data_IF_923226190984
#
_entry.id   IF_923226190984
#
_cell.length_a   1.000
_cell.length_b   1.000
_cell.length_c   1.000
_cell.angle_alpha   90.00
_cell.angle_beta   90.00
_cell.angle_gamma   90.00
#
_symmetry.space_group_name_H-M   'P 1'
#
loop_
_entity.id
_entity.type
_entity.pdbx_description
1 polymer ?
#
# COMPACT_ATOMS: atom_id res chain seq x y z
N UNK A 1 -28.89 30.81 7.04
CA UNK A 1 -27.77 29.60 7.47
C UNK A 1 -26.69 30.08 8.21
N UNK A 2 -26.34 29.68 9.39
CA UNK A 2 -24.85 30.77 9.89
C UNK A 2 -23.77 29.89 9.53
N UNK A 3 -22.64 30.22 9.53
CA UNK A 3 -21.89 30.03 9.18
C UNK A 3 -20.83 28.53 10.03
N UNK A 4 -21.21 28.73 11.66
CA UNK A 4 -20.99 27.78 11.87
C UNK A 4 -22.23 26.22 11.72
N UNK A 5 -23.25 26.68 11.30
CA UNK A 5 -24.41 25.60 11.04
C UNK A 5 -23.87 25.05 9.50
N UNK A 6 -23.52 25.40 9.04
CA UNK A 6 -23.02 24.82 7.87
C UNK A 6 -21.76 24.13 7.65
N UNK A 7 -20.60 24.34 9.01
CA UNK A 7 -19.69 23.56 9.03
C UNK A 7 -20.08 22.64 9.80
N UNK A 8 -20.95 22.20 11.00
CA UNK A 8 -21.34 21.42 11.24
C UNK A 8 -22.44 19.97 10.33
N UNK A 9 -23.46 21.16 10.19
CA UNK A 9 -23.50 19.48 8.31
C UNK A 9 -22.66 18.92 7.46
N UNK A 10 -21.64 19.62 7.42
CA UNK A 10 -20.48 19.34 6.26
C UNK A 10 -19.65 18.18 7.19
N UNK A 11 -19.22 18.50 8.52
CA UNK A 11 -18.87 17.08 9.34
C UNK A 11 -19.81 16.53 9.64
N UNK A 12 -21.43 16.22 9.89
CA UNK A 12 -22.28 15.30 9.79
C UNK A 12 -22.07 14.07 8.43
N UNK A 13 -22.00 15.16 7.62
CA UNK A 13 -21.47 14.72 6.41
C UNK A 13 -20.69 13.94 5.81
N UNK A 14 -19.47 13.70 7.35
CA UNK A 14 -17.83 13.66 6.86
C UNK A 14 -17.37 14.28 5.55
N UNK A 15 -17.56 15.53 5.69
CA UNK A 15 -16.94 16.37 4.63
C UNK A 15 -16.03 17.59 5.27
N UNK A 16 -15.24 16.76 5.94
CA UNK A 16 -14.40 17.64 6.48
C UNK A 16 -13.09 18.60 6.24
N UNK A 17 -12.21 17.86 5.01
CA UNK A 17 -11.72 19.15 3.95
C UNK A 17 -12.22 19.99 3.14
N UNK A 18 -13.52 19.43 3.20
CA UNK A 18 -14.16 20.51 2.28
C UNK A 18 -14.21 21.85 3.50
N UNK A 19 -15.04 21.81 4.50
CA UNK A 19 -15.27 22.53 5.28
C UNK A 19 -13.86 23.61 5.93
N UNK A 20 -12.39 22.58 5.77
CA UNK A 20 -11.42 23.32 5.71
C UNK A 20 -11.08 24.21 4.46
N UNK A 21 -11.95 23.50 3.63
CA UNK A 21 -11.30 24.02 2.56
C UNK A 21 -11.86 25.43 1.92
N UNK A 22 -13.40 25.41 2.43
CA UNK A 22 -14.10 26.82 2.53
C UNK A 22 -13.63 27.74 3.91
N UNK A 23 -13.15 27.51 4.41
CA UNK A 23 -12.89 28.52 5.54
C UNK A 23 -11.86 29.22 4.76
N UNK A 24 -10.33 28.35 4.06
CA UNK A 24 -9.15 28.97 3.41
C UNK A 24 -9.48 29.62 2.35
N UNK A 25 -10.88 29.20 1.52
CA UNK A 25 -11.15 30.70 0.26
C UNK A 25 -11.92 31.36 0.89
N UNK A 26 -12.95 31.56 2.15
CA UNK A 26 -13.49 32.75 2.97
C UNK A 26 -12.26 33.60 3.04
N UNK A 27 -11.33 32.82 3.97
CA UNK A 27 -9.78 34.17 4.16
C UNK A 27 -9.20 34.52 2.77
N UNK A 28 -9.15 34.22 2.19
CA UNK A 28 -8.61 34.33 0.77
C UNK A 28 -9.67 35.29 -0.35
N UNK A 29 -10.74 35.95 0.23
CA UNK A 29 -11.61 36.18 -0.89
C UNK A 29 -11.37 36.97 -2.00
N UNK A 30 -9.99 37.43 -2.15
CA UNK A 30 -9.28 38.29 -3.07
C UNK A 30 -8.97 37.06 -4.23
N UNK A 31 -8.49 36.00 -3.81
CA UNK A 31 -8.27 35.07 -5.08
C UNK A 31 -9.40 34.65 -6.00
N UNK A 32 -10.31 34.18 -5.49
CA UNK A 32 -11.28 33.69 -5.90
C UNK A 32 -12.36 34.47 -6.33
N UNK A 33 -12.27 35.60 -6.46
CA UNK A 33 -13.22 36.70 -6.86
C UNK A 33 -13.43 36.62 -8.71
N UNK A 34 -12.87 36.33 -9.06
CA UNK A 34 -12.84 36.55 -10.59
C UNK A 34 -13.55 34.48 -11.05
N UNK A 35 -13.75 33.88 -9.96
CA UNK A 35 -14.08 32.53 -10.27
C UNK A 35 -15.52 32.34 -10.13
N UNK A 36 -16.16 31.57 -11.25
CA UNK A 36 -17.61 30.86 -11.12
C UNK A 36 -18.08 30.47 -9.77
N UNK A 37 -19.25 30.44 -9.34
CA UNK A 37 -19.80 29.35 -7.81
C UNK A 37 -19.10 28.30 -8.22
N UNK A 38 -19.56 27.51 -9.19
CA UNK A 38 -19.52 26.28 -9.64
C UNK A 38 -17.70 25.87 -9.51
N UNK A 39 -17.07 26.76 -10.17
CA UNK A 39 -15.76 26.56 -10.26
C UNK A 39 -15.32 26.53 -8.60
N UNK A 40 -15.38 27.40 -7.80
CA UNK A 40 -15.28 27.20 -6.44
C UNK A 40 -15.38 26.12 -5.77
N UNK A 41 -16.73 25.68 -5.78
CA UNK A 41 -17.62 24.56 -5.31
C UNK A 41 -16.61 23.47 -6.20
N UNK A 42 -16.50 23.24 -7.02
CA UNK A 42 -15.42 22.51 -8.08
C UNK A 42 -13.93 21.96 -7.05
N UNK A 43 -13.50 23.29 -6.71
CA UNK A 43 -12.13 23.22 -6.46
C UNK A 43 -12.16 22.38 -4.62
N UNK A 44 -13.40 23.02 -3.88
CA UNK A 44 -13.63 22.56 -2.61
C UNK A 44 -13.94 21.32 -2.29
N UNK A 45 -14.65 20.28 -3.59
CA UNK A 45 -14.79 18.87 -3.87
C UNK A 45 -13.55 18.14 -4.80
N UNK A 46 -12.99 18.79 -5.45
CA UNK A 46 -11.62 18.23 -5.79
C UNK A 46 -10.56 17.78 -4.18
N UNK A 47 -10.64 18.79 -3.78
CA UNK A 47 -9.68 19.12 -1.99
C UNK A 47 -10.76 17.76 -1.34
N UNK A 48 -11.31 18.13 -1.22
CA UNK A 48 -11.96 16.74 -0.42
C UNK A 48 -11.80 15.44 -0.75
N UNK A 49 -11.73 15.31 -2.04
CA UNK A 49 -11.38 13.70 -2.77
C UNK A 49 -10.00 13.37 -2.66
N UNK A 50 -8.83 14.52 -3.03
CA UNK A 50 -7.92 14.48 -2.73
C UNK A 50 -6.97 13.77 -1.17
N UNK A 51 -7.89 14.88 -0.44
CA UNK A 51 -7.15 15.02 0.77
C UNK A 51 -7.52 13.22 1.50
N UNK A 52 -9.20 12.93 0.81
CA UNK A 52 -9.76 11.21 1.04
C UNK A 52 -8.79 10.10 0.59
N UNK A 53 -8.19 10.40 -0.82
CA UNK A 53 -7.05 9.64 -1.56
C UNK A 53 -6.10 9.47 -0.77
N UNK A 54 -5.34 10.34 -0.22
CA UNK A 54 -3.86 10.44 0.51
C UNK A 54 -3.94 9.78 2.06
N UNK A 55 -4.77 10.16 2.27
CA UNK A 55 -5.25 10.02 3.91
C UNK A 55 -5.02 8.48 3.73
N UNK A 56 -6.09 8.12 2.65
CA UNK A 56 -6.33 6.52 2.82
C UNK A 56 -4.85 5.45 1.91
N UNK A 57 -3.80 6.69 1.60
CA UNK A 57 -2.20 5.64 0.90
C UNK A 57 -2.09 6.29 1.86
N UNK A 58 -1.74 6.81 3.14
CA UNK A 58 -0.83 6.72 4.29
C UNK A 58 -1.37 5.84 5.20
N UNK A 59 -2.45 5.44 5.03
CA UNK A 59 -2.99 4.47 6.19
C UNK A 59 -2.28 3.11 5.78
N UNK A 60 -2.55 3.00 4.27
CA UNK A 60 -2.12 1.66 3.52
C UNK A 60 -0.79 1.78 4.13
N UNK A 61 -0.10 2.60 3.83
CA UNK A 61 1.78 2.45 3.91
C UNK A 61 1.99 2.16 5.70
N UNK A 62 0.96 2.82 6.27
CA UNK A 62 1.20 2.59 7.68
C UNK A 62 0.69 0.84 7.77
N UNK A 63 -0.34 0.09 6.85
CA UNK A 63 -0.36 -1.00 7.49
C UNK A 63 0.65 -1.86 6.85
N UNK A 64 1.47 -1.46 5.88
CA UNK A 64 1.63 -2.59 5.28
C UNK A 64 3.08 -2.32 5.94
N UNK A 65 3.18 -2.33 6.89
CA UNK A 65 4.42 -1.96 7.78
C UNK A 65 5.99 -2.65 6.60
N UNK A 66 6.13 -1.54 5.48
CA UNK A 66 7.24 -1.83 4.89
C UNK A 66 8.71 -1.38 5.63
N UNK A 67 10.02 -2.58 5.73
CA UNK A 67 11.19 -2.88 6.33
C UNK A 67 12.03 -1.29 5.99
N UNK A 68 11.66 -0.47 4.67
CA UNK A 68 12.57 0.57 4.29
C UNK A 68 11.32 1.69 3.60
N UNK A 69 11.55 2.96 3.47
CA UNK A 69 10.88 4.32 2.87
C UNK A 69 11.77 4.15 1.44
N UNK A 70 11.23 3.38 0.62
CA UNK A 70 11.46 3.17 -0.32
C UNK A 70 10.57 3.58 -1.71
N UNK A 71 11.06 4.27 -2.61
CA UNK A 71 10.65 5.20 -3.53
C UNK A 71 11.47 4.70 -4.97
N UNK A 72 9.93 4.55 -6.09
CA UNK A 72 10.41 3.81 -7.23
C UNK A 72 11.42 5.26 -7.98
N UNK A 73 11.54 6.58 -8.00
CA UNK A 73 12.36 7.55 -8.38
C UNK A 73 14.07 7.41 -7.84
N UNK A 74 14.01 6.33 -6.95
CA UNK A 74 15.67 6.54 -5.97
C UNK A 74 15.76 4.97 -6.74
N UNK A 75 15.09 4.37 -8.17
CA UNK A 75 15.76 2.94 -8.18
C UNK A 75 16.97 3.39 -9.21
N UNK A 76 18.33 2.36 -8.44
CA UNK A 76 19.04 2.53 -9.67
C UNK A 76 18.94 1.26 -11.00
N UNK A 77 19.20 1.91 -11.83
CA UNK A 77 19.43 1.15 -13.20
C UNK A 77 20.92 0.80 -13.60
N UNK A 78 21.68 0.55 -12.73
CA UNK A 78 23.23 0.06 -13.20
C UNK A 78 23.30 -1.20 -14.39
N UNK A 79 24.01 -1.60 -14.91
CA UNK A 79 24.01 -2.51 -16.19
C UNK A 79 24.34 -3.57 -14.91
N UNK A 80 25.25 -3.69 -13.68
CA UNK A 80 25.33 -4.43 -13.10
C UNK A 80 24.43 -5.36 -12.61
N UNK A 81 22.96 -4.69 -12.72
CA UNK A 81 21.81 -4.93 -11.54
C UNK A 81 20.92 -5.69 -12.44
N UNK A 82 21.35 -5.72 -13.48
CA UNK A 82 20.06 -6.11 -14.81
C UNK A 82 18.92 -6.10 -14.83
N UNK A 83 18.70 -4.72 -14.07
CA UNK A 83 17.30 -3.98 -13.95
C UNK A 83 17.13 -3.27 -15.31
N UNK A 84 16.07 -3.88 -15.96
CA UNK A 84 15.61 -3.33 -17.45
C UNK A 84 14.58 -2.52 -16.97
N UNK A 85 14.86 -0.76 -17.30
CA UNK A 85 13.37 0.02 -17.34
C UNK A 85 12.33 -0.24 -17.69
N UNK A 86 12.56 -0.77 -18.82
CA UNK A 86 11.20 -1.47 -19.35
C UNK A 86 9.88 -2.04 -18.34
N UNK A 87 10.98 -3.13 -17.98
CA UNK A 87 10.29 -4.33 -17.12
C UNK A 87 9.87 -3.38 -15.78
N UNK A 88 10.73 -2.95 -15.42
CA UNK A 88 10.74 -1.81 -13.95
C UNK A 88 9.53 -1.43 -14.16
N UNK A 89 8.78 -0.56 -15.33
CA UNK A 89 8.13 0.19 -15.45
C UNK A 89 6.88 -0.32 -15.49
N UNK A 90 6.79 -1.65 -16.19
CA UNK A 90 5.51 -2.71 -15.83
C UNK A 90 5.38 -2.69 -14.56
N UNK A 91 6.39 -3.45 -14.23
CA UNK A 91 5.87 -4.08 -12.56
C UNK A 91 5.38 -2.50 -11.83
N UNK A 92 5.66 -1.65 -11.91
CA UNK A 92 5.28 -0.43 -11.10
C UNK A 92 3.82 0.37 -11.75
N UNK A 93 3.55 -0.10 -12.83
CA UNK A 93 2.28 0.19 -13.96
C UNK A 93 1.55 -0.51 -12.82
N UNK A 94 1.67 -1.97 -11.87
CA UNK A 94 0.48 -2.72 -11.04
C UNK A 94 -0.12 -4.03 -11.84
N UNK A 95 0.36 -3.56 -13.36
CA UNK A 95 -0.66 -4.99 -14.44
C UNK A 95 -0.01 -6.62 -13.38
N UNK A 96 0.94 -6.07 -12.53
CA UNK A 96 0.76 -7.88 -11.69
C UNK A 96 0.05 -8.26 -11.04
N UNK A 97 -0.71 -7.12 -10.42
CA UNK A 97 -1.68 -7.20 -9.03
C UNK A 97 -3.25 -7.90 -9.73
N UNK A 98 -3.54 -6.75 -10.90
CA UNK A 98 -4.47 -7.50 -11.67
C UNK A 98 -4.61 -9.14 -12.13
N UNK A 99 -3.49 -9.17 -12.49
CA UNK A 99 -3.50 -10.45 -12.86
C UNK A 99 -3.10 -11.72 -11.99
N UNK A 100 -2.97 -11.32 -10.74
CA UNK A 100 -2.33 -12.08 -9.93
C UNK A 100 -1.10 -12.81 -9.85
N UNK A 101 -0.26 -12.41 -10.72
CA UNK A 101 1.07 -12.52 -10.65
C UNK A 101 2.25 -12.31 -9.75
N UNK A 102 2.82 -13.83 -9.50
CA UNK A 102 3.82 -13.63 -8.41
C UNK A 102 5.03 -13.36 -8.89
N UNK A 103 5.76 -12.57 -8.13
CA UNK A 103 7.38 -11.79 -8.67
C UNK A 103 8.42 -12.65 -7.85
N UNK A 104 9.51 -13.04 -8.63
CA UNK A 104 10.50 -13.37 -7.55
C UNK A 104 11.67 -12.48 -7.84
N UNK A 105 12.22 -12.18 -6.70
CA UNK A 105 13.07 -11.32 -7.36
C UNK A 105 14.66 -11.55 -6.50
N UNK A 106 15.32 -12.18 -7.33
CA UNK A 106 16.78 -12.98 -7.55
C UNK A 106 17.76 -11.82 -7.78
N UNK A 107 19.36 -12.33 -7.11
CA UNK A 107 19.92 -11.30 -6.77
C UNK A 107 21.05 -11.76 -6.35
N UNK A 108 22.30 -10.92 -5.80
CA UNK A 108 23.31 -11.63 -4.89
C UNK A 108 22.73 -10.47 -3.76
N UNK A 109 22.90 -11.21 -2.27
CA UNK A 109 23.31 -10.07 -0.92
C UNK A 109 23.35 -8.33 -1.55
N UNK A 110 22.52 -7.46 -0.62
CA UNK A 110 23.26 -6.16 -0.97
C UNK A 110 22.90 -5.47 -2.01
N UNK A 111 22.26 -6.40 -3.08
CA UNK A 111 21.87 -5.74 -4.49
C UNK A 111 20.49 -5.12 -4.48
N UNK A 112 19.80 -4.66 -3.58
CA UNK A 112 19.43 -4.00 -3.18
C UNK A 112 17.38 -4.42 -3.33
N UNK A 113 17.80 -5.98 -3.57
CA UNK A 113 16.29 -6.56 -3.14
C UNK A 113 15.04 -6.16 -2.73
N UNK A 114 15.70 -6.00 -1.48
CA UNK A 114 14.35 -5.42 -0.05
C UNK A 114 13.87 -4.28 -0.51
N UNK A 115 15.04 -3.43 -1.06
CA UNK A 115 14.37 -2.15 -1.51
C UNK A 115 13.48 -1.85 -2.93
N UNK A 116 13.80 -2.94 -3.96
CA UNK A 116 12.91 -2.90 -4.46
C UNK A 116 11.57 -3.47 -4.52
N UNK A 117 11.62 -4.35 -3.53
CA UNK A 117 10.54 -4.77 -2.88
C UNK A 117 9.46 -4.23 -2.33
N UNK A 118 10.23 -3.26 -1.39
CA UNK A 118 9.70 -2.21 -0.69
C UNK A 118 9.06 -0.97 -1.56
N UNK A 119 9.69 -0.73 -2.82
CA UNK A 119 9.77 0.33 -4.10
C UNK A 119 7.99 0.12 -4.32
N UNK A 120 7.95 -1.38 -5.03
CA UNK A 120 6.81 -2.26 -5.79
C UNK A 120 6.03 -1.77 -4.53
N UNK A 121 5.86 -2.26 -3.14
CA UNK A 121 4.99 -2.51 -2.58
C UNK A 121 4.44 -0.93 -1.97
N UNK A 122 5.29 0.40 -2.25
CA UNK A 122 4.48 1.84 -1.96
C UNK A 122 3.78 1.85 -2.75
N UNK A 123 4.34 1.82 -4.17
CA UNK A 123 3.55 2.18 -5.74
C UNK A 123 2.41 1.35 -5.51
N UNK A 124 2.21 -0.23 -5.28
CA UNK A 124 0.38 -0.67 -4.76
C UNK A 124 -0.28 0.07 -4.17
N UNK A 125 0.65 0.66 -2.90
CA UNK A 125 0.02 1.16 -1.95
C UNK A 125 -0.88 2.92 -2.27
N UNK A 126 0.30 3.08 -3.51
CA UNK A 126 -0.68 4.22 -3.68
C UNK A 126 -1.63 4.34 -5.37
N UNK A 127 -1.38 3.10 -5.62
CA UNK A 127 -2.30 2.70 -6.61
C UNK A 127 -3.61 1.88 -5.45
N UNK A 128 -4.11 1.94 -4.71
CA UNK A 128 -4.74 2.14 -3.37
C UNK A 128 -5.00 0.52 -2.97
N UNK A 129 -3.94 -0.49 -3.67
CA UNK A 129 -4.17 -1.68 -3.26
C UNK A 129 -3.70 -2.16 -1.98
N UNK A 130 -3.86 -3.06 -1.10
CA UNK A 130 -3.71 -3.91 0.51
C UNK A 130 -2.43 -4.44 0.16
N UNK A 131 -1.78 -3.78 0.89
CA UNK A 131 0.30 -4.38 1.31
C UNK A 131 0.03 -4.83 2.56
N UNK A 132 0.75 -6.04 2.42
CA UNK A 132 1.46 -6.57 3.97
C UNK A 132 3.17 -6.94 3.42
N UNK A 133 4.20 -6.24 3.97
CA UNK A 133 5.32 -7.09 4.10
C UNK A 133 5.58 -7.55 5.17
N UNK A 134 6.22 -8.62 5.12
CA UNK A 134 6.82 -9.68 5.77
C UNK A 134 8.39 -10.12 5.48
N UNK A 135 9.39 -10.45 7.17
CA UNK A 135 10.36 -11.07 6.64
C UNK A 135 9.95 -12.24 7.01
N UNK A 136 10.55 -13.57 5.83
CA UNK A 136 10.25 -14.68 6.23
C UNK A 136 10.12 -14.90 7.74
N UNK A 137 11.39 -15.27 8.41
CA UNK A 137 11.85 -15.81 9.65
C UNK A 137 10.45 -15.13 10.62
N UNK A 138 10.58 -13.94 10.32
CA UNK A 138 9.25 -13.24 11.81
C UNK A 138 7.65 -14.06 11.16
N UNK A 139 7.35 -14.19 9.94
CA UNK A 139 6.17 -14.30 9.49
C UNK A 139 6.05 -15.82 9.83
N UNK A 140 6.88 -16.79 10.33
CA UNK A 140 7.02 -18.60 10.32
C UNK A 140 6.78 -18.84 11.92
N UNK A 141 7.45 -17.73 12.85
CA UNK A 141 7.14 -17.63 14.04
C UNK A 141 5.76 -17.17 14.46
N UNK A 142 5.34 -16.23 14.15
CA UNK A 142 3.87 -15.58 14.17
C UNK A 142 2.90 -16.91 13.65
N UNK A 143 3.22 -17.60 12.49
CA UNK A 143 2.33 -18.51 12.71
C UNK A 143 2.20 -19.99 13.49
N UNK A 144 3.35 -19.90 13.76
CA UNK A 144 4.13 -21.15 14.96
C UNK A 144 3.31 -20.62 16.64
N UNK A 145 3.43 -19.80 17.05
CA UNK A 145 2.71 -19.08 17.87
C UNK A 145 1.25 -19.25 17.85
N UNK A 146 0.79 -19.12 16.53
CA UNK A 146 -0.85 -18.86 16.25
C UNK A 146 -1.28 -20.54 16.52
N UNK A 147 -0.33 -21.24 15.80
CA UNK A 147 -0.50 -22.96 16.42
C UNK A 147 -1.08 -23.81 17.79
N UNK A 148 -0.56 -22.21 18.64
CA UNK A 148 -0.12 -23.15 20.13
C UNK A 148 -1.37 -21.99 20.75
N UNK A 149 -1.74 -21.24 20.19
CA UNK A 149 -3.02 -20.38 20.68
C UNK A 149 -4.34 -20.73 19.97
N UNK A 150 -4.39 -21.00 18.60
CA UNK A 150 -5.53 -21.09 18.07
C UNK A 150 -5.85 -20.30 16.98
N UNK A 151 -4.94 -19.05 16.93
CA UNK A 151 -5.05 -18.17 15.89
C UNK A 151 -4.61 -17.94 14.34
N UNK A 152 -4.03 -19.22 14.16
CA UNK A 152 -3.42 -19.57 12.67
C UNK A 152 -4.08 -19.77 11.77
N UNK A 153 -5.33 -19.91 11.76
CA UNK A 153 -6.67 -19.72 10.50
C UNK A 153 -6.57 -18.40 10.01
N UNK A 154 -7.22 -17.92 11.43
CA UNK A 154 -7.32 -16.12 11.10
C UNK A 154 -5.99 -15.16 10.84
N UNK A 155 -4.81 -15.83 11.26
CA UNK A 155 -3.55 -15.08 10.24
C UNK A 155 -3.37 -15.34 8.93
N UNK A 156 -3.97 -16.70 8.42
CA UNK A 156 -3.85 -16.97 7.02
C UNK A 156 -4.81 -16.21 6.15
N UNK A 157 -5.73 -16.51 7.04
CA UNK A 157 -7.51 -15.79 6.51
C UNK A 157 -6.70 -13.98 6.22
N UNK A 158 -6.20 -13.97 7.20
CA UNK A 158 -5.98 -11.61 6.68
C UNK A 158 -4.59 -11.83 5.84
N UNK A 159 -4.15 -12.71 5.51
CA UNK A 159 -2.77 -12.72 5.21
C UNK A 159 -3.18 -12.96 3.67
N UNK A 160 -4.50 -13.59 3.22
CA UNK A 160 -5.10 -14.11 1.90
C UNK A 160 -5.98 -13.05 1.59
N UNK A 161 -6.07 -12.17 2.31
CA UNK A 161 -7.08 -11.05 1.96
C UNK A 161 -6.09 -9.79 1.46
N UNK A 162 -5.08 -10.12 1.43
CA UNK A 162 -3.98 -9.09 1.11
C UNK A 162 -4.01 -8.99 -0.25
N UNK A 163 -4.15 -8.14 -1.00
CA UNK A 163 -3.61 -7.92 -2.22
C UNK A 163 -2.31 -7.86 -3.17
N UNK A 164 -1.80 -7.90 -1.91
CA UNK A 164 -0.11 -7.83 -2.36
C UNK A 164 0.62 -8.27 -0.42
N UNK A 165 1.29 -9.55 -0.99
CA UNK A 165 1.96 -9.72 -0.22
C UNK A 165 3.65 -9.88 -0.26
N UNK A 166 4.29 -9.25 0.43
CA UNK A 166 6.38 -9.44 0.57
C UNK A 166 6.56 -10.70 1.43
N UNK A 167 7.32 -11.53 0.82
CA UNK A 167 7.94 -12.28 1.73
C UNK A 167 9.69 -12.13 1.02
N UNK A 168 10.05 -11.10 2.32
CA UNK A 168 11.43 -10.79 1.99
C UNK A 168 12.35 -12.13 2.78
N UNK A 169 13.85 -12.08 2.67
CA UNK A 169 14.83 -12.91 3.56
C UNK A 169 14.54 -14.50 3.61
N UNK A 170 13.51 -14.82 2.01
CA UNK A 170 13.69 -15.87 1.77
C UNK A 170 15.09 -17.02 1.73
N UNK A 171 15.03 -18.04 2.41
CA UNK A 171 16.36 -18.71 2.61
C UNK A 171 17.22 -18.24 3.47
N UNK A 172 17.15 -17.88 4.57
CA UNK A 172 18.33 -17.31 5.43
C UNK A 172 18.31 -18.10 6.39
N UNK A 173 17.09 -18.67 6.22
CA UNK A 173 16.75 -19.55 7.88
C UNK A 173 16.51 -20.74 7.66
N UNK A 174 17.18 -21.91 8.06
CA UNK A 174 16.48 -23.67 7.73
C UNK A 174 15.46 -23.61 8.12
N UNK A 175 13.83 -23.90 7.12
CA UNK A 175 12.70 -24.26 7.49
C UNK A 175 12.38 -25.01 7.99
N UNK A 176 11.83 -25.21 9.59
CA UNK A 176 11.44 -27.04 9.53
C UNK A 176 9.65 -26.95 8.92
N UNK A 177 9.84 -28.06 8.92
CA UNK A 177 8.96 -28.99 7.95
C UNK A 177 7.32 -28.04 8.39
N UNK A 178 7.09 -28.31 9.51
CA UNK A 178 5.71 -27.42 10.32
C UNK A 178 5.34 -26.02 9.58
N UNK A 179 6.39 -25.47 9.73
CA UNK A 179 5.73 -23.93 9.38
C UNK A 179 5.63 -23.53 8.12
N UNK A 180 6.80 -24.89 7.10
CA UNK A 180 6.81 -24.96 5.96
C UNK A 180 5.27 -25.34 5.25
N UNK A 181 5.28 -25.82 6.02
CA UNK A 181 3.60 -26.43 5.09
C UNK A 181 2.18 -25.68 5.56
N UNK A 182 2.89 -24.88 6.82
CA UNK A 182 1.46 -23.69 6.94
C UNK A 182 1.88 -22.39 6.17
N UNK A 183 2.47 -22.39 5.77
CA UNK A 183 2.74 -20.88 5.04
C UNK A 183 2.46 -21.69 3.59
N UNK A 184 2.34 -22.90 3.25
CA UNK A 184 1.93 -23.62 2.00
C UNK A 184 0.49 -23.39 1.89
N UNK A 185 -0.04 -23.60 2.85
CA UNK A 185 -1.39 -23.58 2.37
C UNK A 185 -1.99 -22.24 2.34
N UNK A 186 -1.49 -21.04 2.92
CA UNK A 186 -1.72 -19.78 2.94
C UNK A 186 -1.16 -19.31 1.25
N UNK A 187 -0.14 -20.04 1.03
CA UNK A 187 0.41 -19.72 -0.35
C UNK A 187 -0.80 -19.91 -1.82
N UNK A 188 -1.14 -21.46 -0.78
CA UNK A 188 -2.74 -22.54 -2.18
C UNK A 188 -4.07 -21.18 -2.26
N UNK A 189 -4.06 -20.90 -0.81
CA UNK A 189 -5.11 -19.49 -1.06
C UNK A 189 -4.90 -18.18 -1.98
N UNK A 190 -3.66 -18.24 -1.51
CA UNK A 190 -3.70 -16.69 -2.79
C UNK A 190 -3.31 -16.62 -4.04
N UNK A 191 -3.15 -18.40 -4.50
CA UNK A 191 -2.98 -18.50 -5.68
C UNK A 191 -3.79 -18.58 -6.82
N UNK A 192 -3.51 -17.55 -8.30
CA UNK A 192 -4.84 -16.77 -9.11
C UNK A 192 -5.82 -16.29 -8.16
N UNK A 193 -5.52 -15.59 -7.20
CA UNK A 193 -6.20 -15.28 -6.52
C UNK A 193 -5.42 -13.51 -6.16
N UNK A 194 -4.12 -13.34 -5.72
CA UNK A 194 -3.58 -12.57 -5.29
C UNK A 194 -2.14 -12.50 -5.62
N UNK A 195 -1.16 -11.52 -5.34
CA UNK A 195 0.05 -11.34 -5.73
C UNK A 195 0.74 -11.78 -4.44
N UNK A 196 1.97 -12.33 -4.98
CA UNK A 196 3.36 -12.12 -3.91
C UNK A 196 4.41 -11.94 -4.07
N UNK A 197 5.11 -10.89 -3.52
CA UNK A 197 7.05 -10.58 -3.90
C UNK A 197 7.69 -11.58 -3.19
#
# INVERSE_FOLDING_TARGET
>A
MTQSQLQEQLRSLRLGHFAQALLQQQSQATTYDEMSFEERLGLLAQHEIHCRQDSKVKRLLRQATLRLEAHASRLEYRAERGLRKDKVATLLSGQYLHHAHNIIVTGATGCGKTYFACALARQACEQHHTVRYYRLGQLLDELNIGHADGSYRQQLAQLAKKELLILDDWGMEKMSARPAHGLLGGMEERYQNTSTI
#
